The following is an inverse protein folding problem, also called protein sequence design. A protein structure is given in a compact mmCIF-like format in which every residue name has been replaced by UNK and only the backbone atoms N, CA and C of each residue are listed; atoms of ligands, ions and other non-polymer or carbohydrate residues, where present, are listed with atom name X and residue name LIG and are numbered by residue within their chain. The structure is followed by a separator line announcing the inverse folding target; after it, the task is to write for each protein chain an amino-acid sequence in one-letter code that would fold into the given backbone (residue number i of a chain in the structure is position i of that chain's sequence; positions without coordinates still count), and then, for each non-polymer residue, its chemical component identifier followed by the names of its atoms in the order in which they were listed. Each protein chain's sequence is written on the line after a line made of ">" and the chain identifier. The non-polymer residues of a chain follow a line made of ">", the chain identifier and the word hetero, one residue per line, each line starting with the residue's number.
data_IF_595127018519
#
_entry.id   IF_595127018519
#
_cell.length_a   1.000
_cell.length_b   1.000
_cell.length_c   1.000
_cell.angle_alpha   90.00
_cell.angle_beta   90.00
_cell.angle_gamma   90.00
#
_symmetry.space_group_name_H-M   'P 1'
#
loop_
_entity.id
_entity.type
_entity.pdbx_description
1 polymer ?
#
# COMPACT_ATOMS: atom_id res chain seq x y z
N UNK A 1 42.59 6.92 84.84
CA UNK A 1 44.05 7.61 84.97
C UNK A 1 44.11 7.80 83.44
N UNK A 2 44.43 9.31 82.65
CA UNK A 2 44.53 9.16 81.67
C UNK A 2 46.47 9.57 81.24
N UNK A 3 47.50 9.37 80.16
CA UNK A 3 48.39 9.56 79.97
C UNK A 3 48.36 10.91 79.46
N UNK A 4 49.70 11.61 79.84
CA UNK A 4 50.10 13.02 80.18
C UNK A 4 50.12 13.52 79.04
N UNK A 5 49.21 14.91 78.39
CA UNK A 5 49.04 15.67 77.92
C UNK A 5 49.93 15.93 76.64
N UNK A 6 50.22 15.31 75.24
CA UNK A 6 50.82 15.51 74.22
C UNK A 6 50.42 17.22 73.52
N UNK A 7 51.49 17.59 73.47
CA UNK A 7 51.52 19.31 72.67
C UNK A 7 51.24 18.59 71.48
N UNK A 8 49.50 18.85 70.81
CA UNK A 8 49.82 18.92 69.37
C UNK A 8 50.49 19.99 68.98
N UNK A 9 51.18 19.23 67.63
CA UNK A 9 52.01 20.21 66.12
C UNK A 9 51.28 21.17 65.83
N UNK A 10 51.52 22.22 64.91
CA UNK A 10 50.76 23.19 64.00
C UNK A 10 50.39 22.72 63.42
N UNK A 11 51.15 21.12 62.68
CA UNK A 11 50.54 20.84 61.32
C UNK A 11 49.31 19.92 61.08
N UNK A 12 49.46 19.06 62.18
CA UNK A 12 48.03 18.46 62.94
C UNK A 12 46.99 19.14 63.06
N UNK A 13 47.31 20.18 63.96
CA UNK A 13 45.99 20.86 63.76
C UNK A 13 45.48 21.48 62.51
N UNK A 14 46.71 22.00 61.77
CA UNK A 14 46.01 21.86 60.39
C UNK A 14 45.51 21.00 59.63
N UNK A 15 46.01 19.93 59.65
CA UNK A 15 45.05 18.52 58.75
C UNK A 15 44.05 17.98 59.22
N UNK A 16 43.46 18.34 60.60
CA UNK A 16 41.67 18.42 61.59
C UNK A 16 41.39 19.69 61.05
N UNK A 17 41.53 20.66 60.41
CA UNK A 17 40.69 21.57 60.48
C UNK A 17 39.84 20.83 59.05
N UNK A 18 38.68 21.25 59.48
CA UNK A 18 37.10 20.79 58.53
C UNK A 18 36.69 21.84 57.82
N UNK A 19 36.71 21.50 56.61
CA UNK A 19 35.67 22.89 55.92
C UNK A 19 34.07 23.07 56.22
N UNK A 20 33.77 24.58 55.41
CA UNK A 20 32.50 24.78 56.47
C UNK A 20 31.82 24.09 55.54
N UNK A 21 30.73 23.30 55.81
CA UNK A 21 29.63 23.05 55.02
C UNK A 21 28.54 23.83 54.20
N UNK A 22 29.13 23.84 52.79
CA UNK A 22 28.02 24.57 51.53
C UNK A 22 27.45 23.48 50.95
N UNK A 23 25.88 23.92 51.31
CA UNK A 23 25.05 23.07 50.62
C UNK A 23 24.92 23.22 49.60
N UNK A 24 24.24 22.97 48.27
CA UNK A 24 23.77 23.16 47.08
C UNK A 24 22.09 23.18 47.12
N UNK A 25 21.56 22.66 47.77
CA UNK A 25 19.74 22.62 48.42
C UNK A 25 19.58 24.02 49.43
N UNK A 26 20.27 24.40 50.98
CA UNK A 26 19.65 25.04 51.98
C UNK A 26 21.09 25.96 51.97
N UNK A 27 20.39 27.03 52.26
CA UNK A 27 21.60 28.54 52.74
C UNK A 27 20.44 28.98 53.97
N UNK A 28 20.33 28.16 55.52
CA UNK A 28 19.36 28.70 56.50
C UNK A 28 19.37 30.13 57.06
N UNK A 29 20.90 31.00 56.93
CA UNK A 29 21.11 32.24 57.24
C UNK A 29 21.50 33.34 56.23
N UNK A 30 21.35 32.63 54.55
CA UNK A 30 21.78 33.22 53.65
C UNK A 30 22.53 33.84 53.39
N UNK A 31 23.98 33.22 53.74
CA UNK A 31 25.37 33.62 53.42
C UNK A 31 25.22 34.07 52.21
N UNK A 32 25.73 35.24 51.50
CA UNK A 32 26.35 35.48 49.81
C UNK A 32 27.79 34.58 49.77
N UNK A 33 27.63 33.29 49.38
CA UNK A 33 28.61 32.64 49.01
C UNK A 33 28.88 32.79 47.32
N UNK A 34 30.36 32.98 47.58
CA UNK A 34 30.55 32.65 45.63
C UNK A 34 30.73 31.51 45.31
N UNK A 35 30.41 32.00 43.66
CA UNK A 35 30.26 30.80 42.77
C UNK A 35 31.47 29.47 43.04
N UNK A 36 32.33 29.89 42.88
CA UNK A 36 33.55 28.81 43.04
C UNK A 36 33.50 28.13 44.09
N UNK A 37 33.19 28.15 45.64
CA UNK A 37 33.12 27.93 46.57
C UNK A 37 31.62 26.20 46.41
N UNK A 38 30.86 26.86 45.79
CA UNK A 38 29.73 26.29 45.86
C UNK A 38 29.72 25.22 44.87
N UNK A 39 30.62 25.66 43.43
CA UNK A 39 30.85 24.53 42.16
C UNK A 39 31.84 23.58 42.72
N UNK A 40 32.96 23.94 43.73
CA UNK A 40 34.09 22.93 43.98
C UNK A 40 33.10 21.78 44.84
N UNK A 41 32.05 22.01 45.68
CA UNK A 41 30.81 21.10 45.95
C UNK A 41 30.75 19.87 45.58
N UNK A 42 30.51 20.22 44.26
CA UNK A 42 29.78 19.91 43.43
C UNK A 42 29.88 18.04 42.90
N UNK A 43 31.44 18.44 42.70
CA UNK A 43 32.43 16.58 42.35
C UNK A 43 32.31 16.48 41.09
N UNK A 44 31.20 16.96 40.45
CA UNK A 44 30.87 16.78 38.88
C UNK A 44 32.19 16.66 37.72
N UNK A 45 32.89 17.43 38.34
CA UNK A 45 34.44 18.15 37.32
C UNK A 45 35.18 17.15 37.90
N UNK A 46 35.20 16.30 38.64
CA UNK A 46 35.78 15.16 39.02
C UNK A 46 35.73 13.30 38.24
N UNK A 47 34.56 13.47 37.53
CA UNK A 47 34.24 12.31 36.96
C UNK A 47 34.44 12.95 35.21
N UNK A 48 35.80 12.10 34.71
CA UNK A 48 35.86 11.87 33.74
C UNK A 48 35.07 10.83 33.00
N UNK A 49 34.25 11.31 32.24
CA UNK A 49 33.35 10.53 31.17
C UNK A 49 34.06 9.58 30.15
N UNK A 50 33.86 8.19 30.19
CA UNK A 50 35.06 7.63 29.42
C UNK A 50 33.88 6.74 28.97
N UNK A 51 34.40 6.95 27.51
CA UNK A 51 33.41 6.18 26.84
C UNK A 51 33.81 4.91 26.34
N UNK A 52 33.48 4.01 26.12
CA UNK A 52 33.50 2.10 26.38
C UNK A 52 33.92 2.14 25.08
N UNK A 53 34.62 1.17 24.28
CA UNK A 53 34.65 0.51 22.60
C UNK A 53 33.42 -0.46 22.15
N UNK A 54 32.76 -0.59 23.56
CA UNK A 54 31.63 -1.48 22.81
C UNK A 54 30.95 -0.77 22.11
N UNK A 55 30.26 0.87 22.28
CA UNK A 55 29.27 1.46 21.36
C UNK A 55 30.09 1.74 20.49
N UNK A 56 31.06 1.85 19.66
CA UNK A 56 31.78 2.08 18.65
C UNK A 56 31.51 0.31 17.73
N UNK A 57 31.77 -0.76 18.32
CA UNK A 57 31.24 -1.86 17.81
C UNK A 57 29.77 -1.69 17.94
N UNK A 58 28.95 -1.86 18.45
CA UNK A 58 27.72 -1.36 18.50
C UNK A 58 27.20 -0.50 17.04
N UNK A 59 27.66 0.46 17.27
CA UNK A 59 27.34 0.85 16.03
C UNK A 59 27.76 0.75 14.79
N UNK A 60 28.92 -0.18 14.69
CA UNK A 60 29.34 -0.68 13.37
C UNK A 60 28.92 -1.96 12.56
N UNK A 61 28.05 -2.30 13.88
CA UNK A 61 27.17 -3.92 13.56
C UNK A 61 26.33 -3.33 12.98
N UNK A 62 24.95 -2.18 13.51
CA UNK A 62 23.85 -1.56 13.49
C UNK A 62 24.28 -1.21 11.60
N UNK A 63 25.02 -0.39 11.30
CA UNK A 63 25.69 0.09 9.98
C UNK A 63 25.30 -1.12 9.01
N UNK A 64 26.08 -2.44 9.56
CA UNK A 64 26.39 -3.53 8.41
C UNK A 64 24.89 -3.98 8.06
N UNK A 65 24.74 -4.14 9.38
CA UNK A 65 22.70 -4.78 9.31
C UNK A 65 22.05 -3.83 8.62
N UNK A 66 22.19 -3.07 8.53
CA UNK A 66 21.25 -2.00 7.96
C UNK A 66 21.31 -2.14 6.51
N UNK A 67 22.97 -2.28 6.06
CA UNK A 67 23.60 -2.34 4.81
C UNK A 67 22.88 -3.85 3.89
N UNK A 68 22.98 -4.70 4.89
CA UNK A 68 22.77 -6.05 4.28
C UNK A 68 21.16 -6.08 3.97
N UNK A 69 19.91 -5.16 5.01
CA UNK A 69 18.85 -5.49 4.75
C UNK A 69 18.11 -4.77 3.16
N UNK A 70 19.47 -3.59 3.20
CA UNK A 70 19.03 -2.81 2.17
C UNK A 70 19.10 -3.63 0.42
N UNK A 71 20.10 -4.12 0.98
CA UNK A 71 20.79 -5.57 -0.46
C UNK A 71 19.62 -6.48 -0.95
N UNK A 72 19.68 -6.93 0.54
CA UNK A 72 18.21 -8.30 0.35
C UNK A 72 17.18 -7.55 -0.02
N UNK A 73 16.33 -6.60 0.46
CA UNK A 73 14.94 -5.34 0.37
C UNK A 73 15.45 -5.38 -1.94
N UNK A 74 16.46 -4.88 -2.32
CA UNK A 74 16.58 -4.66 -3.73
C UNK A 74 17.09 -5.80 -4.49
N UNK A 75 17.21 -7.19 -3.95
CA UNK A 75 17.45 -8.30 -4.48
C UNK A 75 15.81 -9.16 -4.61
N UNK A 76 15.13 -8.63 -3.53
CA UNK A 76 13.29 -9.48 -3.17
C UNK A 76 12.71 -8.63 -3.92
N UNK A 77 13.19 -6.91 -4.19
CA UNK A 77 12.48 -6.44 -5.62
C UNK A 77 12.56 -7.10 -6.95
N UNK A 78 13.98 -7.48 -6.62
CA UNK A 78 14.31 -7.41 -8.75
C UNK A 78 13.65 -8.74 -8.98
N UNK A 79 13.03 -9.96 -7.70
CA UNK A 79 12.96 -10.97 -8.27
C UNK A 79 11.32 -11.03 -8.35
N UNK A 80 11.03 -9.99 -7.55
CA UNK A 80 9.74 -9.93 -7.88
C UNK A 80 9.28 -9.62 -9.18
N UNK A 81 9.85 -8.29 -9.34
CA UNK A 81 9.89 -8.08 -11.16
C UNK A 81 10.09 -9.14 -12.31
N UNK A 82 10.99 -9.89 -12.01
CA UNK A 82 11.32 -11.08 -13.12
C UNK A 82 10.47 -11.94 -12.77
N UNK A 83 9.68 -12.09 -11.53
CA UNK A 83 8.46 -12.69 -11.59
C UNK A 83 7.18 -12.85 -12.34
N UNK A 84 7.15 -11.15 -11.73
CA UNK A 84 5.85 -10.78 -12.76
C UNK A 84 6.17 -10.86 -14.25
N UNK A 85 7.16 -10.51 -15.33
CA UNK A 85 7.51 -10.64 -16.01
C UNK A 85 7.31 -11.97 -16.86
N UNK A 86 7.95 -12.89 -16.04
CA UNK A 86 7.63 -14.14 -16.38
C UNK A 86 6.06 -14.70 -16.26
N UNK A 87 5.12 -14.39 -15.64
CA UNK A 87 3.73 -14.54 -15.52
C UNK A 87 3.32 -14.05 -16.62
N UNK A 88 4.04 -12.73 -16.91
CA UNK A 88 3.16 -11.93 -18.45
C UNK A 88 3.40 -12.86 -19.67
N UNK A 89 4.92 -13.40 -19.59
CA UNK A 89 5.48 -13.84 -20.79
C UNK A 89 4.44 -15.55 -20.98
N UNK A 90 4.24 -15.98 -19.57
CA UNK A 90 3.45 -17.67 -19.84
C UNK A 90 1.96 -17.37 -20.30
N UNK A 91 1.51 -16.11 -19.74
CA UNK A 91 -0.38 -15.34 -20.10
C UNK A 91 -0.25 -15.43 -21.55
N UNK A 92 1.02 -14.49 -22.17
CA UNK A 92 1.01 -13.78 -23.30
C UNK A 92 1.20 -15.53 -24.27
N UNK A 93 2.11 -16.08 -24.08
CA UNK A 93 2.14 -17.70 -24.71
C UNK A 93 0.33 -18.49 -24.69
N UNK A 94 -0.11 -18.70 -23.53
CA UNK A 94 -1.49 -19.54 -23.14
C UNK A 94 -2.70 -18.37 -24.47
N UNK A 95 -2.66 -16.94 -24.05
CA UNK A 95 -3.67 -16.14 -25.16
C UNK A 95 -3.35 -16.43 -26.47
N UNK A 96 -1.71 -16.57 -26.96
CA UNK A 96 -1.60 -16.87 -28.49
C UNK A 96 -2.02 -18.61 -29.07
N UNK A 97 -1.92 -19.54 -28.09
CA UNK A 97 -2.03 -20.96 -28.15
C UNK A 97 -3.85 -21.28 -28.15
N UNK A 98 -4.54 -20.31 -27.44
CA UNK A 98 -5.97 -20.69 -27.01
C UNK A 98 -7.04 -20.33 -28.72
N UNK A 99 -6.75 -19.30 -29.97
CA UNK A 99 -6.82 -19.01 -30.94
C UNK A 99 -7.01 -20.10 -31.66
N UNK A 100 -5.27 -20.70 -32.08
CA UNK A 100 -4.77 -22.06 -32.47
C UNK A 100 -5.51 -23.21 -32.27
N UNK A 101 -5.83 -23.44 -30.80
CA UNK A 101 -6.77 -24.54 -30.37
C UNK A 101 -8.37 -24.80 -30.85
N UNK A 102 -8.98 -23.66 -31.09
CA UNK A 102 -10.38 -22.94 -31.80
C UNK A 102 -10.42 -23.50 -32.96
N UNK A 103 -9.09 -23.09 -34.27
CA UNK A 103 -8.89 -23.03 -35.28
C UNK A 103 -9.16 -24.36 -35.69
N UNK A 104 -8.22 -25.35 -34.85
CA UNK A 104 -8.05 -26.62 -34.99
C UNK A 104 -9.09 -27.12 -34.98
N UNK A 105 -10.16 -26.89 -33.86
CA UNK A 105 -11.48 -27.57 -33.23
C UNK A 105 -12.56 -27.45 -34.13
N UNK A 106 -12.29 -25.88 -34.85
CA UNK A 106 -13.25 -25.33 -35.90
C UNK A 106 -12.97 -26.42 -37.33
N UNK A 107 -11.80 -27.28 -37.86
CA UNK A 107 -11.76 -27.63 -38.85
C UNK A 107 -12.10 -28.98 -38.85
N UNK A 108 -12.10 -29.83 -37.38
CA UNK A 108 -13.30 -31.20 -37.25
C UNK A 108 -14.55 -30.74 -36.80
N UNK A 109 -15.13 -29.87 -36.79
CA UNK A 109 -16.32 -29.68 -36.61
C UNK A 109 -17.17 -30.79 -37.58
N UNK A 110 -17.98 -31.96 -37.68
CA UNK A 110 -19.03 -32.51 -38.02
C UNK A 110 -19.65 -32.10 -39.19
N UNK A 111 -19.43 -32.51 -40.13
CA UNK A 111 -20.29 -30.85 -41.19
C UNK A 111 -22.31 -31.11 -41.03
N UNK A 112 -22.32 -31.90 -40.29
CA UNK A 112 -23.84 -32.35 -40.10
C UNK A 112 -23.92 -31.24 -38.65
N UNK A 113 -23.61 -30.67 -37.73
CA UNK A 113 -23.21 -29.76 -37.07
C UNK A 113 -23.45 -28.26 -37.75
N UNK A 114 -22.78 -28.39 -38.17
CA UNK A 114 -22.65 -26.82 -39.58
C UNK A 114 -24.29 -26.77 -40.10
N UNK A 115 -24.75 -27.88 -40.52
CA UNK A 115 -26.18 -27.58 -41.46
C UNK A 115 -26.81 -27.47 -40.40
N UNK A 116 -27.08 -28.38 -39.32
CA UNK A 116 -27.80 -27.29 -38.02
C UNK A 116 -27.92 -26.47 -37.63
N UNK A 117 -26.55 -25.60 -37.27
CA UNK A 117 -26.69 -24.63 -36.84
C UNK A 117 -26.78 -23.05 -38.34
N UNK A 118 -26.40 -23.50 -39.19
CA UNK A 118 -27.42 -22.51 -40.62
C UNK A 118 -29.05 -22.52 -40.26
N UNK A 119 -29.63 -23.70 -40.29
CA UNK A 119 -30.88 -24.06 -40.24
C UNK A 119 -31.69 -23.42 -39.01
N UNK A 120 -31.01 -23.80 -38.08
CA UNK A 120 -31.61 -22.97 -36.69
C UNK A 120 -31.19 -21.64 -37.12
N UNK A 121 -30.29 -20.93 -37.14
CA UNK A 121 -29.81 -19.10 -37.55
C UNK A 121 -31.39 -19.02 -38.86
N UNK A 122 -31.54 -19.99 -39.57
CA UNK A 122 -32.45 -19.59 -41.23
C UNK A 122 -33.72 -19.52 -40.12
N UNK A 123 -34.33 -20.42 -39.63
CA UNK A 123 -35.43 -20.24 -38.59
C UNK A 123 -35.30 -19.16 -37.94
N UNK A 124 -34.59 -18.63 -37.40
CA UNK A 124 -34.90 -17.64 -36.16
C UNK A 124 -34.91 -16.36 -37.09
N UNK A 125 -34.28 -16.73 -38.39
CA UNK A 125 -34.64 -14.96 -38.67
C UNK A 125 -36.10 -15.20 -39.95
N UNK A 126 -36.14 -15.99 -39.77
CA UNK A 126 -38.08 -16.47 -40.14
C UNK A 126 -39.13 -15.76 -39.05
N UNK A 127 -38.61 -16.50 -38.08
CA UNK A 127 -39.24 -16.26 -36.73
C UNK A 127 -39.64 -14.70 -36.26
N UNK A 128 -38.15 -14.11 -36.20
CA UNK A 128 -38.40 -12.82 -36.26
C UNK A 128 -38.78 -11.56 -37.80
N UNK A 129 -38.62 -12.10 -38.78
CA UNK A 129 -39.51 -11.52 -40.06
C UNK A 129 -41.36 -11.71 -39.47
N UNK A 130 -41.70 -12.95 -39.42
CA UNK A 130 -42.94 -13.57 -39.03
C UNK A 130 -43.37 -12.43 -37.79
N UNK A 131 -43.14 -12.42 -36.75
CA UNK A 131 -43.12 -11.75 -35.79
C UNK A 131 -43.22 -10.21 -35.54
N UNK A 132 -42.62 -9.64 -36.81
CA UNK A 132 -42.42 -8.24 -37.62
C UNK A 132 -43.88 -7.99 -38.24
N UNK A 133 -43.80 -9.15 -39.14
CA UNK A 133 -45.11 -8.72 -39.98
C UNK A 133 -46.60 -9.04 -38.85
N UNK A 134 -46.41 -10.12 -38.04
CA UNK A 134 -47.61 -9.93 -37.29
C UNK A 134 -48.17 -8.68 -36.45
N UNK A 135 -46.62 -8.15 -36.17
CA UNK A 135 -46.67 -6.84 -35.19
C UNK A 135 -47.61 -5.95 -35.87
N UNK A 136 -47.17 -5.72 -37.18
CA UNK A 136 -47.45 -4.68 -38.30
C UNK A 136 -49.09 -4.82 -38.67
N UNK A 137 -49.35 -6.39 -39.03
CA UNK A 137 -51.08 -6.54 -39.14
C UNK A 137 -51.53 -6.11 -37.80
N UNK A 138 -51.42 -6.51 -36.78
CA UNK A 138 -51.79 -5.64 -35.51
C UNK A 138 -52.41 -4.13 -35.33
N UNK A 139 -51.02 -3.55 -36.00
CA UNK A 139 -51.38 -2.14 -36.01
C UNK A 139 -51.91 -1.43 -36.72
N UNK A 140 -51.80 -2.24 -37.87
CA UNK A 140 -53.42 -1.97 -39.26
C UNK A 140 -54.13 -2.04 -38.64
N UNK A 141 -54.72 -3.33 -38.21
CA UNK A 141 -55.96 -3.30 -37.75
C UNK A 141 -56.68 -2.52 -36.67
N UNK A 142 -55.59 -2.00 -35.62
CA UNK A 142 -55.86 -0.97 -34.79
C UNK A 142 -56.28 0.65 -35.21
N UNK A 143 -55.67 0.69 -36.51
CA UNK A 143 -55.62 2.03 -37.06
C UNK A 143 -57.21 1.68 -38.00
N UNK A 144 -57.13 0.76 -38.65
CA UNK A 144 -58.84 0.97 -38.72
C UNK A 144 -59.84 1.07 -37.97
N UNK A 145 -59.86 0.15 -36.77
CA UNK A 145 -60.97 0.34 -35.88
C UNK A 145 -60.74 2.26 -35.68
N UNK A 146 -59.96 3.01 -35.35
CA UNK A 146 -59.79 4.21 -34.53
C UNK A 146 -60.55 5.20 -35.72
N UNK A 147 -60.81 4.84 -37.32
CA UNK A 147 -61.67 5.85 -37.86
C UNK A 147 -60.71 7.19 -38.54
N UNK A 148 -59.38 6.90 -38.75
CA UNK A 148 -58.42 8.19 -39.30
C UNK A 148 -58.63 8.45 -40.61
N UNK A 149 -58.08 9.91 -41.10
CA UNK A 149 -58.92 9.78 -42.44
C UNK A 149 -57.27 9.27 -43.41
N UNK A 150 -57.44 8.88 -44.45
CA UNK A 150 -56.85 8.18 -45.48
C UNK A 150 -55.53 8.93 -45.72
N UNK A 151 -54.99 10.46 -45.44
CA UNK A 151 -54.07 11.06 -45.64
C UNK A 151 -52.86 10.95 -44.19
N UNK A 152 -53.47 10.67 -43.17
CA UNK A 152 -52.90 10.66 -41.77
C UNK A 152 -52.20 8.94 -41.43
N UNK A 153 -53.28 8.33 -42.00
CA UNK A 153 -52.59 6.84 -41.97
C UNK A 153 -51.10 6.35 -43.00
N UNK A 154 -51.27 7.06 -43.62
CA UNK A 154 -49.69 6.68 -45.02
C UNK A 154 -48.77 7.71 -44.18
N UNK A 155 -48.58 8.57 -43.46
CA UNK A 155 -47.76 9.15 -42.81
C UNK A 155 -47.30 8.33 -41.40
N UNK A 156 -48.38 7.88 -41.17
CA UNK A 156 -48.13 7.09 -39.45
C UNK A 156 -47.54 5.71 -39.86
N UNK A 157 -47.59 5.03 -40.64
CA UNK A 157 -47.12 3.88 -41.34
C UNK A 157 -45.67 3.94 -41.75
N UNK A 158 -45.24 5.00 -42.95
CA UNK A 158 -44.29 5.36 -43.23
C UNK A 158 -43.42 5.54 -41.91
N UNK A 159 -43.56 6.23 -41.06
CA UNK A 159 -42.99 6.72 -40.06
C UNK A 159 -42.36 5.00 -39.24
N UNK A 160 -43.07 4.28 -38.74
CA UNK A 160 -43.03 2.96 -38.14
C UNK A 160 -42.59 2.08 -38.75
N UNK A 161 -43.20 2.24 -40.24
CA UNK A 161 -41.82 0.82 -40.61
C UNK A 161 -40.44 1.38 -41.06
N UNK A 162 -40.24 2.61 -40.83
CA UNK A 162 -38.52 2.97 -40.72
C UNK A 162 -37.91 2.73 -39.05
N UNK A 163 -38.86 3.02 -38.34
CA UNK A 163 -37.97 2.71 -36.63
C UNK A 163 -38.11 0.86 -36.81
N UNK A 164 -38.65 0.40 -37.51
CA UNK A 164 -38.62 -1.07 -37.00
C UNK A 164 -37.32 -1.68 -37.95
N UNK A 165 -36.81 -0.61 -39.04
CA UNK A 165 -35.78 -1.60 -39.65
C UNK A 165 -34.42 -0.59 -39.35
N UNK A 166 -34.20 0.18 -38.68
CA UNK A 166 -33.48 0.35 -37.35
C UNK A 166 -33.10 -0.78 -36.16
#
# INVERSE_FOLDING_TARGET
>A
MHSPSQKVTVKEQQEWQIPPCASNWKNAKDYKISLDKCLAADGRGLWTVNITENFAKLAKVLNIAEWKVHEAVEMDAQVAKDGSKKKEKYDGKLKKMAPKAREKRAGSRPMWKKKIVRHVREMKSVMIDNKRICMTGIFLGQLLIRGQSCREMRIEISVKLLLLCT
#
